data_IF_503212542273
#
_entry.id   IF_503212542273
#
_cell.length_a   1.000
_cell.length_b   1.000
_cell.length_c   1.000
_cell.angle_alpha   90.00
_cell.angle_beta   90.00
_cell.angle_gamma   90.00
#
_symmetry.space_group_name_H-M   'P 1'
#
loop_
_entity.id
_entity.type
_entity.pdbx_description
1 polymer ?
#
# COMPACT_ATOMS: atom_id res chain seq x y z
N UNK A 1 3.97 0.15 -6.12
CA UNK A 1 3.21 0.28 -4.94
C UNK A 1 3.43 2.07 -4.47
N UNK A 2 4.17 2.32 -4.37
CA UNK A 2 4.57 3.83 -3.95
C UNK A 2 3.12 4.60 -4.46
N UNK A 3 3.52 5.05 -5.94
CA UNK A 3 2.55 5.75 -6.87
C UNK A 3 0.97 5.11 -6.83
N UNK A 4 0.82 3.98 -6.62
CA UNK A 4 -0.55 3.80 -5.88
C UNK A 4 -1.39 4.78 -4.56
N UNK A 5 -0.06 4.76 -3.87
CA UNK A 5 -0.66 5.48 -2.26
C UNK A 5 -0.32 6.79 -2.22
N UNK A 6 0.02 7.58 -3.44
CA UNK A 6 -0.20 8.68 -4.16
C UNK A 6 1.21 9.89 -3.12
N UNK A 7 2.06 8.61 -3.16
CA UNK A 7 3.57 9.45 -2.19
C UNK A 7 4.53 9.19 -3.94
N UNK A 8 5.62 9.54 -3.43
CA UNK A 8 7.01 9.78 -4.53
C UNK A 8 7.49 8.57 -4.09
N UNK A 9 7.97 7.48 -5.16
CA UNK A 9 8.09 6.26 -5.08
C UNK A 9 9.62 6.69 -5.21
N UNK A 10 10.61 6.22 -3.70
CA UNK A 10 11.82 5.87 -3.63
C UNK A 10 12.46 4.47 -3.81
N UNK A 11 11.30 3.29 -3.89
CA UNK A 11 11.53 1.86 -3.92
C UNK A 11 11.53 1.29 -2.76
N UNK A 12 11.99 1.75 -1.88
CA UNK A 12 11.84 1.64 -0.26
C UNK A 12 10.82 1.35 0.22
N UNK A 13 10.48 0.30 1.08
CA UNK A 13 9.39 0.14 2.06
C UNK A 13 9.60 0.97 2.85
N UNK A 14 9.65 1.95 3.54
CA UNK A 14 9.96 3.19 5.24
C UNK A 14 8.72 3.59 5.58
N UNK A 15 9.10 4.36 6.76
CA UNK A 15 7.94 4.57 7.87
C UNK A 15 6.58 5.36 7.25
N UNK A 16 7.25 6.24 6.10
CA UNK A 16 6.49 6.81 5.04
C UNK A 16 5.98 6.50 4.47
N UNK A 17 6.13 5.12 3.33
CA UNK A 17 4.91 3.93 2.67
C UNK A 17 4.20 3.30 3.61
N UNK A 18 4.56 2.82 4.55
CA UNK A 18 3.82 2.66 5.57
C UNK A 18 2.57 2.84 5.75
N UNK A 19 2.77 4.60 6.45
CA UNK A 19 1.93 5.63 7.08
C UNK A 19 0.85 5.34 5.76
N UNK A 20 1.31 5.30 4.37
CA UNK A 20 0.41 5.90 2.91
C UNK A 20 -0.08 4.81 3.18
N UNK A 21 0.44 3.63 3.06
CA UNK A 21 -0.39 2.04 3.13
C UNK A 21 -1.65 2.02 4.51
N UNK A 22 -1.51 2.34 5.30
CA UNK A 22 -2.43 2.65 6.17
C UNK A 22 -3.39 3.45 6.05
N UNK A 23 -3.18 4.63 5.81
CA UNK A 23 -3.96 5.50 4.74
C UNK A 23 -5.14 5.20 3.80
N UNK A 24 -4.79 4.33 3.13
CA UNK A 24 -5.35 4.05 1.79
C UNK A 24 -5.85 2.66 2.24
N UNK A 25 -5.27 1.61 3.23
CA UNK A 25 -6.11 0.66 3.35
C UNK A 25 -7.20 0.65 4.17
N UNK A 26 -7.60 1.89 4.47
CA UNK A 26 -8.78 2.78 5.85
C UNK A 26 -9.48 2.66 4.57
N UNK A 27 -9.04 3.78 3.70
CA UNK A 27 -10.19 3.66 2.81
C UNK A 27 -10.53 3.31 1.56
N UNK A 28 -10.15 2.31 1.59
CA UNK A 28 -10.19 0.81 1.04
C UNK A 28 -11.38 -0.19 1.81
N UNK A 29 -11.38 0.20 3.33
CA UNK A 29 -12.14 -0.75 3.98
C UNK A 29 -11.23 -2.15 4.53
N UNK A 30 -9.66 -1.92 4.32
CA UNK A 30 -9.18 -3.30 4.32
C UNK A 30 -8.35 -2.84 5.97
N UNK A 31 -8.05 -3.92 6.54
CA UNK A 31 -6.87 -3.72 8.10
C UNK A 31 -6.15 -3.15 7.71
N UNK A 32 -5.62 -1.93 8.44
CA UNK A 32 -4.98 -1.11 8.56
C UNK A 32 -3.57 -1.22 9.03
N UNK A 33 -3.34 -2.42 9.06
CA UNK A 33 -2.08 -2.98 9.67
C UNK A 33 -0.64 -2.06 8.90
N UNK A 34 -0.59 -1.77 7.56
CA UNK A 34 0.55 -1.03 7.15
C UNK A 34 1.48 -2.23 6.60
N UNK A 35 0.52 -2.91 6.09
CA UNK A 35 1.69 -4.42 5.43
C UNK A 35 1.17 -4.49 3.96
N UNK A 36 1.86 -4.93 3.27
CA UNK A 36 1.63 -5.17 1.79
C UNK A 36 1.20 -6.71 1.44
N UNK A 37 -0.02 -7.47 2.26
CA UNK A 37 -0.75 -8.59 2.34
C UNK A 37 -1.33 -9.04 1.33
N UNK A 38 -1.23 -10.04 0.70
CA UNK A 38 -2.05 -10.72 0.01
C UNK A 38 -3.05 -9.57 -0.77
N UNK A 39 -4.23 -9.08 0.30
CA UNK A 39 -5.22 -8.39 -0.26
C UNK A 39 -4.85 -7.32 -0.40
N UNK A 40 -4.26 -6.42 0.02
CA UNK A 40 -3.42 -5.56 -0.26
C UNK A 40 -2.84 -5.32 -1.53
N UNK A 41 -1.94 -6.29 -1.93
CA UNK A 41 -1.44 -5.94 -3.72
C UNK A 41 -2.44 -6.30 -4.48
N UNK A 42 -3.83 -7.60 -3.86
CA UNK A 42 -4.45 -7.46 -5.07
C UNK A 42 -5.11 -6.08 -5.09
N UNK A 43 -5.70 -5.60 -4.09
CA UNK A 43 -6.46 -4.04 -4.41
C UNK A 43 -5.65 -2.92 -5.01
N UNK A 44 -4.33 -3.22 -4.92
CA UNK A 44 -3.40 -2.42 -5.25
C UNK A 44 -2.47 -2.85 -6.97
N UNK A 45 -3.65 -4.08 -7.35
CA UNK A 45 -3.06 -4.92 -9.05
C UNK A 45 -2.02 -5.07 -9.12
N UNK A 46 -1.01 -5.26 -7.47
CA UNK A 46 -0.08 -5.89 -8.13
C UNK A 46 0.15 -7.48 -8.16
N UNK A 47 -0.76 -7.98 -8.10
CA UNK A 47 -1.11 -9.17 -8.17
C UNK A 47 -1.49 -9.53 -10.03
N UNK A 48 -0.38 -9.74 -10.80
CA UNK A 48 -1.06 -10.03 -12.34
C UNK A 48 0.46 -9.86 -13.21
N UNK A 49 0.80 -11.40 -13.49
CA UNK A 49 2.07 -12.01 -14.01
C UNK A 49 2.96 -12.21 -13.54
#
# INVERSE_FOLDING_TARGET
MQRKLGIPPDGVFGPQTERALRRWQRRHGLTADGIAGPMTRRALGLGRG
#
